data_IF_047434603460
#
_entry.id   IF_047434603460
#
_cell.length_a   1.000
_cell.length_b   1.000
_cell.length_c   1.000
_cell.angle_alpha   90.00
_cell.angle_beta   90.00
_cell.angle_gamma   90.00
#
_symmetry.space_group_name_H-M   'P 1'
#
loop_
_entity.id
_entity.type
_entity.pdbx_description
1 polymer ?
#
# COMPACT_ATOMS: atom_id res chain seq x y z
N UNK A 1 -32.42 8.67 -6.43
CA UNK A 1 -31.75 7.61 -6.82
C UNK A 1 -30.24 7.66 -7.83
N UNK A 2 -29.15 7.86 -6.93
CA UNK A 2 -28.00 8.46 -7.39
C UNK A 2 -27.45 7.15 -6.63
N UNK A 3 -27.44 5.84 -7.13
CA UNK A 3 -26.78 5.37 -7.76
C UNK A 3 -25.76 4.36 -7.00
N UNK A 4 -25.74 2.95 -6.66
CA UNK A 4 -25.38 1.95 -6.09
C UNK A 4 -23.92 1.71 -6.79
N UNK A 5 -23.66 2.14 -8.25
CA UNK A 5 -22.62 2.56 -8.89
C UNK A 5 -21.38 3.27 -8.81
N UNK A 6 -21.78 4.26 -7.98
CA UNK A 6 -20.71 5.38 -7.69
C UNK A 6 -19.73 4.86 -6.52
N UNK A 7 -21.13 4.02 -5.61
CA UNK A 7 -20.19 4.05 -4.06
C UNK A 7 -19.24 2.77 -4.35
N UNK A 8 -19.39 1.92 -5.46
CA UNK A 8 -18.28 1.09 -5.65
C UNK A 8 -17.16 1.60 -5.87
N UNK A 9 -17.28 2.23 -7.39
CA UNK A 9 -15.89 2.95 -7.39
C UNK A 9 -15.19 3.56 -6.39
N UNK A 10 -15.81 4.66 -5.98
CA UNK A 10 -15.23 5.34 -4.70
C UNK A 10 -14.41 4.11 -3.53
N UNK A 11 -14.80 2.80 -3.35
CA UNK A 11 -14.62 2.28 -2.23
C UNK A 11 -13.18 1.73 -2.41
N UNK A 12 -12.90 1.22 -4.50
CA UNK A 12 -11.91 0.37 -4.93
C UNK A 12 -10.88 1.31 -5.10
N UNK A 13 -11.31 2.97 -5.30
CA UNK A 13 -10.63 3.94 -5.54
C UNK A 13 -9.45 4.15 -3.99
N UNK A 14 -10.62 4.33 -3.07
CA UNK A 14 -9.54 4.15 -1.46
C UNK A 14 -8.40 3.10 -0.72
N UNK A 15 -9.22 2.01 -1.51
CA UNK A 15 -8.47 0.84 -1.52
C UNK A 15 -7.15 1.01 -2.12
N UNK A 16 -7.27 1.66 -3.54
CA UNK A 16 -5.82 1.86 -4.25
C UNK A 16 -5.42 2.78 -3.79
N UNK A 17 -5.89 3.66 -3.37
CA UNK A 17 -4.56 4.74 -3.10
C UNK A 17 -4.21 4.61 -1.55
N UNK A 18 -4.55 3.56 -0.59
CA UNK A 18 -4.67 2.57 0.56
C UNK A 18 -3.24 1.87 0.50
N UNK A 19 -3.35 0.56 -0.86
CA UNK A 19 -2.48 -0.26 -1.07
C UNK A 19 -1.30 0.41 -1.78
N UNK A 20 -1.69 1.64 -2.29
CA UNK A 20 -0.11 2.56 -3.26
C UNK A 20 0.68 2.89 -2.40
N UNK A 21 -0.31 3.79 -1.27
CA UNK A 21 0.83 4.70 -0.31
C UNK A 21 1.28 3.83 0.60
N UNK A 22 0.94 2.51 1.10
CA UNK A 22 1.75 1.78 1.69
C UNK A 22 2.78 0.97 1.16
N UNK A 23 2.52 0.29 -0.23
CA UNK A 23 3.38 -0.29 -0.89
C UNK A 23 4.55 0.80 -1.76
N UNK A 24 4.17 2.07 -1.67
CA UNK A 24 5.36 2.85 -2.00
C UNK A 24 6.32 3.47 -0.75
N UNK A 25 5.85 3.27 0.50
CA UNK A 25 6.33 4.02 1.58
C UNK A 25 7.30 2.54 2.43
N UNK A 26 6.49 1.38 2.13
CA UNK A 26 7.04 0.36 2.71
C UNK A 26 8.57 -0.23 1.77
N UNK A 27 8.09 -0.14 0.15
CA UNK A 27 9.66 -0.74 -0.51
C UNK A 27 10.45 0.75 -0.25
N UNK A 28 10.14 1.85 -0.46
CA UNK A 28 10.88 2.98 -0.03
C UNK A 28 11.73 2.66 1.40
N UNK A 29 11.16 2.56 2.14
CA UNK A 29 12.08 2.02 3.32
C UNK A 29 12.90 1.11 3.16
N UNK A 30 12.54 0.24 2.80
CA UNK A 30 13.23 -1.19 2.08
C UNK A 30 14.83 -0.27 1.83
N UNK A 31 14.82 0.19 0.68
CA UNK A 31 15.87 0.25 -0.25
C UNK A 31 16.46 1.69 -0.15
N UNK A 32 15.75 2.38 1.30
CA UNK A 32 16.64 3.34 2.02
C UNK A 32 17.12 2.59 3.13
N UNK A 33 17.03 1.67 3.66
CA UNK A 33 17.08 1.16 4.83
C UNK A 33 18.64 0.15 4.40
N UNK A 34 18.19 -0.37 2.82
CA UNK A 34 19.61 -1.24 2.40
C UNK A 34 20.68 -0.25 2.12
N UNK A 35 20.49 1.03 1.43
CA UNK A 35 21.12 1.79 1.05
C UNK A 35 21.99 2.39 2.68
N UNK A 36 21.54 2.16 3.75
CA UNK A 36 22.14 2.64 5.13
C UNK A 36 23.10 1.49 5.20
N UNK A 37 22.88 0.64 5.29
CA UNK A 37 23.08 -1.01 5.64
C UNK A 37 24.62 -0.71 4.23
N UNK A 38 24.81 0.09 3.74
CA UNK A 38 25.58 0.18 2.32
C UNK A 38 25.34 -1.49 1.66
N UNK A 39 24.54 -1.77 1.66
CA UNK A 39 24.13 -3.10 0.52
C UNK A 39 24.18 -3.08 -0.56
N UNK A 40 25.03 -3.46 -1.78
CA UNK A 40 24.91 -4.07 -2.95
C UNK A 40 23.43 -3.78 -3.65
N UNK A 41 22.96 -3.13 -4.99
CA UNK A 41 22.47 -3.02 -5.92
C UNK A 41 21.29 -4.34 -5.98
N UNK A 42 21.98 -5.76 -6.24
CA UNK A 42 21.72 -6.72 -6.36
C UNK A 42 20.68 -7.11 -4.88
N UNK A 43 20.85 -6.99 -3.96
CA UNK A 43 20.56 -7.15 -2.75
C UNK A 43 19.54 -6.33 -2.34
N UNK A 44 19.81 -5.09 -2.79
CA UNK A 44 18.38 -3.80 -2.70
C UNK A 44 17.23 -4.86 -3.60
N UNK A 45 17.18 -4.98 -4.90
CA UNK A 45 16.77 -5.38 -5.65
C UNK A 45 15.96 -6.83 -4.78
N UNK A 46 16.99 -8.04 -4.65
CA UNK A 46 16.35 -9.00 -3.75
C UNK A 46 15.41 -8.51 -2.50
N UNK A 47 15.42 -8.03 -1.67
CA UNK A 47 14.95 -7.55 -0.61
C UNK A 47 13.98 -7.05 -0.72
N UNK A 48 13.77 -5.60 -2.01
CA UNK A 48 12.69 -4.83 -1.97
C UNK A 48 11.88 -5.43 -2.48
N UNK A 49 12.10 -6.33 -3.89
CA UNK A 49 10.57 -7.72 -4.45
C UNK A 49 10.12 -8.77 -3.70
N UNK A 50 10.89 -9.54 -2.53
CA UNK A 50 10.56 -10.29 -1.73
C UNK A 50 9.97 -9.62 -0.56
N UNK A 51 10.21 -8.03 -0.17
CA UNK A 51 9.28 -7.26 0.84
C UNK A 51 7.76 -6.80 0.17
N UNK A 52 7.94 -6.17 -1.31
CA UNK A 52 6.84 -6.32 -1.79
C UNK A 52 5.56 -6.72 -2.20
N UNK A 53 6.36 -8.32 -2.42
CA UNK A 53 5.35 -9.13 -2.74
C UNK A 53 4.25 -9.70 -1.29
N UNK A 54 5.62 -9.82 -0.48
CA UNK A 54 5.01 -10.59 1.01
C UNK A 54 4.06 -8.99 1.30
N UNK A 55 4.33 -8.43 1.59
CA UNK A 55 3.81 -7.15 2.27
C UNK A 55 2.29 -7.12 1.20
N UNK A 56 2.70 -6.91 0.49
CA UNK A 56 1.35 -6.73 -1.01
C UNK A 56 0.18 -7.91 -0.57
N UNK A 57 0.80 -9.38 -0.25
CA UNK A 57 0.00 -10.65 -0.47
C UNK A 57 -0.44 -10.34 0.84
N UNK A 58 0.21 -9.88 1.75
CA UNK A 58 0.06 -10.01 3.82
C UNK A 58 -1.37 -8.88 3.67
N UNK A 59 -1.12 -7.98 2.63
CA UNK A 59 -2.44 -6.51 2.69
C UNK A 59 -3.62 -6.99 2.01
N UNK A 60 -3.58 -7.68 0.69
CA UNK A 60 -4.60 -7.98 -0.11
C UNK A 60 -5.54 -9.54 1.28
N UNK A 61 -4.71 -10.69 1.73
CA UNK A 61 -5.48 -11.31 2.70
C UNK A 61 -6.18 -10.79 3.51
N UNK A 62 -5.50 -9.30 4.48
CA UNK A 62 -5.78 -8.70 5.38
C UNK A 62 -7.55 -7.83 4.82
N UNK A 63 -7.13 -7.20 3.81
CA UNK A 63 -8.44 -6.75 3.39
C UNK A 63 -9.58 -7.23 2.71
N UNK A 64 -9.60 -8.57 2.43
CA UNK A 64 -9.90 -9.37 2.09
C UNK A 64 -11.24 -10.21 3.04
N UNK A 65 -10.05 -10.49 4.64
CA UNK A 65 -10.91 -10.91 5.63
C UNK A 65 -11.52 -9.74 6.50
N UNK A 66 -11.01 -8.56 6.56
CA UNK A 66 -11.59 -7.88 7.13
C UNK A 66 -12.43 -7.24 6.64
N UNK A 67 -13.07 -6.97 5.27
CA UNK A 67 -13.98 -6.91 4.73
C UNK A 67 -15.43 -8.12 4.83
N UNK A 68 -14.77 -9.25 5.10
CA UNK A 68 -15.85 -10.34 5.29
C UNK A 68 -15.78 -10.37 6.95
N UNK A 69 -15.13 -9.93 7.64
CA UNK A 69 -15.72 -10.01 9.37
C UNK A 69 -16.53 -8.95 9.37
N UNK A 70 -16.02 -7.81 8.90
CA UNK A 70 -17.11 -6.77 8.98
C UNK A 70 -18.58 -7.17 8.45
N UNK A 71 -18.77 -7.67 7.63
CA UNK A 71 -19.77 -8.33 7.07
C UNK A 71 -20.70 -9.43 8.04
N UNK A 72 -19.58 -10.45 8.30
CA UNK A 72 -19.60 -11.13 9.53
C UNK A 72 -20.33 -11.08 10.98
N UNK A 73 -20.20 -9.87 11.14
CA UNK A 73 -20.12 -8.78 12.95
C UNK A 73 -21.67 -7.93 12.22
N UNK A 74 -21.68 -7.70 11.38
CA UNK A 74 -22.99 -7.01 10.98
C UNK A 74 -24.26 -7.72 10.79
N UNK A 75 -24.02 -8.85 10.26
CA UNK A 75 -25.51 -10.09 10.44
C UNK A 75 -25.41 -10.42 11.69
N UNK A 76 -24.77 -10.88 12.83
CA UNK A 76 -24.46 -10.80 13.91
C UNK A 76 -25.13 -9.82 15.03
N UNK A 77 -25.18 -8.75 14.44
CA UNK A 77 -25.73 -7.71 15.40
C UNK A 77 -27.35 -7.14 14.85
N UNK A 78 -27.42 -7.33 13.84
CA UNK A 78 -29.00 -7.41 13.28
C UNK A 78 -29.85 -8.80 13.87
N UNK A 79 -29.04 -9.89 13.80
CA UNK A 79 -29.82 -11.10 14.25
C UNK A 79 -30.44 -10.76 15.95
N UNK A 80 -28.89 -10.32 16.89
CA UNK A 80 -29.24 -9.28 17.66
C UNK A 80 -30.11 -8.78 18.09
N UNK A 81 -30.61 -7.58 17.65
CA UNK A 81 -31.49 -6.48 17.93
C UNK A 81 -32.86 -6.86 17.06
N UNK A 82 -32.69 -7.56 16.21
CA UNK A 82 -34.31 -8.18 15.92
C UNK A 82 -34.40 -9.67 15.68
N UNK A 83 -34.58 -10.35 17.31
CA UNK A 83 -34.61 -11.91 17.19
C UNK A 83 -36.04 -12.05 16.59
N UNK A 84 -37.28 -11.88 16.37
CA UNK A 84 -38.29 -11.75 15.44
C UNK A 84 -38.33 -11.78 14.55
N UNK A 85 -37.36 -11.40 13.52
CA UNK A 85 -36.91 -11.81 12.29
C UNK A 85 -36.40 -13.04 11.91
N UNK A 86 -37.51 -14.12 12.26
CA UNK A 86 -37.18 -15.50 12.02
C UNK A 86 -36.52 -16.20 10.55
N UNK A 87 -35.52 -15.29 9.77
CA UNK A 87 -35.41 -15.66 8.66
C UNK A 87 -34.33 -14.55 8.48
N UNK A 88 -33.04 -15.13 7.43
CA UNK A 88 -32.15 -14.16 6.59
C UNK A 88 -33.04 -13.01 5.79
N UNK A 89 -32.72 -11.90 6.09
CA UNK A 89 -33.94 -10.64 5.62
C UNK A 89 -34.15 -10.94 4.27
N UNK A 90 -35.33 -11.49 4.27
CA UNK A 90 -35.71 -11.79 2.43
C UNK A 90 -35.48 -9.79 2.35
N UNK A 91 -34.99 -9.57 1.19
CA UNK A 91 -34.72 -8.12 0.80
C UNK A 91 -32.82 -7.88 0.88
N UNK A 92 -31.98 -8.05 1.45
CA UNK A 92 -30.52 -8.18 1.61
C UNK A 92 -30.22 -8.69 0.04
N UNK A 93 -30.01 -7.94 -0.45
CA UNK A 93 -29.13 -8.73 -2.24
C UNK A 93 -28.24 -9.46 -1.61
N UNK A 94 -27.69 -10.75 -1.54
CA UNK A 94 -27.02 -10.91 -1.56
C UNK A 94 -25.89 -11.03 -2.63
N UNK A 95 -24.51 -10.08 -2.19
CA UNK A 95 -23.59 -9.34 -2.75
C UNK A 95 -22.64 -10.40 -2.89
N UNK A 96 -22.66 -11.41 -3.92
CA UNK A 96 -21.97 -12.66 -3.73
C UNK A 96 -20.31 -12.12 -3.03
N UNK A 97 -20.39 -12.69 -1.58
CA UNK A 97 -20.17 -13.00 -0.71
C UNK A 97 -18.37 -12.57 -1.23
N UNK A 98 -17.70 -13.69 -1.59
CA UNK A 98 -16.49 -13.85 -1.81
C UNK A 98 -15.79 -12.77 -3.28
N UNK A 99 -16.83 -12.67 -4.47
CA UNK A 99 -16.56 -11.67 -5.94
C UNK A 99 -15.94 -10.26 -5.13
N UNK A 100 -16.91 -9.64 -4.33
CA UNK A 100 -16.67 -8.30 -3.64
C UNK A 100 -15.12 -8.43 -2.80
N UNK A 101 -15.48 -9.47 -1.86
CA UNK A 101 -14.04 -9.12 -0.96
C UNK A 101 -12.54 -9.35 -1.87
N UNK A 102 -12.83 -10.25 -2.23
CA UNK A 102 -11.67 -10.45 -3.22
C UNK A 102 -11.21 -9.92 -4.21
N UNK A 103 -11.97 -9.07 -5.20
CA UNK A 103 -12.03 -7.60 -5.72
C UNK A 103 -11.14 -6.81 -5.13
N UNK A 104 -12.18 -6.49 -4.10
CA UNK A 104 -10.93 -5.28 -3.15
C UNK A 104 -9.63 -6.00 -2.15
N UNK A 105 -9.43 -7.12 -2.21
CA UNK A 105 -7.65 -7.60 -1.98
C UNK A 105 -7.29 -7.32 -3.12
N UNK A 106 -7.82 -7.75 -4.33
CA UNK A 106 -7.05 -7.54 -5.28
C UNK A 106 -6.87 -6.04 -5.93
N UNK A 107 -7.77 -5.41 -5.61
CA UNK A 107 -7.19 -3.80 -5.86
C UNK A 107 -6.32 -3.19 -5.05
N UNK A 108 -6.01 -3.49 -3.28
CA UNK A 108 -5.19 -3.28 -2.66
C UNK A 108 -4.01 -3.61 -3.15
N UNK A 109 -3.94 -5.19 -3.51
CA UNK A 109 -2.78 -6.00 -4.02
C UNK A 109 -1.68 -5.43 -5.17
N UNK A 110 -2.50 -5.06 -6.21
CA UNK A 110 -2.20 -4.53 -7.35
C UNK A 110 -1.55 -3.37 -7.19
N UNK A 111 -2.25 -2.44 -6.38
CA UNK A 111 -1.84 -1.19 -5.92
C UNK A 111 -0.54 -1.07 -5.87
N UNK A 112 -0.23 -1.58 -4.67
CA UNK A 112 0.82 -2.09 -3.62
C UNK A 112 1.75 -2.61 -4.27
N UNK A 113 1.40 -3.18 -5.35
CA UNK A 113 3.08 -3.95 -6.20
C UNK A 113 3.00 -2.71 -7.52
N UNK A 114 1.86 -2.22 -8.12
CA UNK A 114 2.49 -1.58 -9.29
C UNK A 114 2.90 0.16 -8.43
N UNK A 115 2.58 1.12 -7.31
CA UNK A 115 2.90 2.19 -7.06
C UNK A 115 4.31 1.84 -5.91
N UNK A 116 4.43 0.40 -5.26
CA UNK A 116 5.77 -0.10 -4.50
C UNK A 116 6.95 -0.27 -5.26
N UNK A 117 6.57 -0.49 -6.57
CA UNK A 117 8.12 -0.86 -7.18
C UNK A 117 8.17 0.29 -8.15
N UNK A 118 7.62 1.93 -7.50
CA UNK A 118 8.55 2.67 -7.95
C UNK A 118 9.69 3.17 -7.49
N UNK A 119 9.94 2.94 -5.93
CA UNK A 119 11.81 2.90 -5.47
C UNK A 119 13.00 2.21 -5.95
N UNK A 120 12.09 0.96 -6.44
CA UNK A 120 13.13 -0.24 -6.79
C UNK A 120 13.48 -0.08 -8.73
N UNK A 121 12.57 0.58 -9.40
CA UNK A 121 12.86 0.88 -10.55
C UNK A 121 14.10 1.33 -10.99
N UNK A 122 14.68 2.44 -10.40
CA UNK A 122 16.04 2.47 -10.58
C UNK A 122 16.96 1.59 -10.77
N UNK A 123 16.46 0.91 -9.89
CA UNK A 123 17.69 -0.39 -9.41
C UNK A 123 17.63 -1.49 -10.56
N UNK A 124 16.45 -1.60 -11.04
CA UNK A 124 16.17 -2.54 -11.82
C UNK A 124 16.78 -1.99 -13.04
N UNK A 125 16.51 -0.92 -13.99
CA UNK A 125 16.64 -0.23 -14.88
C UNK A 125 18.74 -0.43 -14.84
N UNK A 126 19.08 -0.13 -13.22
CA UNK A 126 21.17 0.34 -13.73
C UNK A 126 21.20 -0.87 -13.78
N UNK A 127 20.66 -2.39 -13.10
CA UNK A 127 20.81 -3.62 -13.89
C UNK A 127 20.60 -3.79 -14.57
N UNK A 128 19.99 -3.71 -15.68
CA UNK A 128 19.73 -4.39 -17.15
C UNK A 128 20.66 -2.69 -17.76
N UNK A 129 20.96 -1.84 -17.64
CA UNK A 129 21.26 -0.95 -17.96
C UNK A 129 22.70 -0.10 -17.09
N UNK A 130 23.76 -0.30 -17.39
CA UNK A 130 24.26 0.54 -16.27
C UNK A 130 24.31 1.52 -16.16
N UNK A 131 24.30 2.46 -15.52
CA UNK A 131 24.08 4.27 -15.52
C UNK A 131 24.50 4.43 -14.41
N UNK A 132 25.50 5.47 -14.82
CA UNK A 132 26.73 6.24 -14.18
C UNK A 132 25.89 7.86 -13.25
N UNK A 133 25.08 7.38 -12.53
CA UNK A 133 23.96 8.08 -11.96
C UNK A 133 24.45 7.43 -10.53
N UNK A 134 23.61 8.65 -9.25
CA UNK A 134 23.35 8.37 -8.08
C UNK A 134 21.89 7.80 -7.57
N UNK A 135 22.22 6.12 -7.61
CA UNK A 135 20.76 5.39 -7.72
C UNK A 135 19.70 5.73 -6.68
N UNK A 136 20.34 5.83 -5.80
CA UNK A 136 19.62 6.50 -4.50
C UNK A 136 18.91 8.19 -4.34
N UNK A 137 19.59 8.61 -4.99
CA UNK A 137 19.38 10.36 -5.63
C UNK A 137 18.07 10.32 -6.46
N UNK A 138 18.32 9.90 -7.56
CA UNK A 138 17.29 9.04 -8.47
C UNK A 138 15.83 8.28 -7.75
N UNK A 139 16.45 7.51 -7.42
CA UNK A 139 14.81 6.84 -6.08
C UNK A 139 14.27 7.78 -5.39
N UNK A 140 14.85 8.75 -4.73
CA UNK A 140 14.18 9.48 -3.52
C UNK A 140 13.13 10.40 -4.96
N UNK A 141 14.24 10.65 -5.79
CA UNK A 141 13.39 11.62 -7.15
C UNK A 141 11.97 11.02 -7.33
N UNK A 142 12.17 9.73 -7.68
CA UNK A 142 10.99 9.74 -8.61
C UNK A 142 10.09 9.07 -7.56
N UNK A 143 10.46 8.23 -6.00
CA UNK A 143 9.30 8.08 -5.09
C UNK A 143 8.76 9.23 -4.70
N UNK A 144 9.45 10.67 -4.89
CA UNK A 144 9.02 11.81 -4.17
C UNK A 144 7.70 12.52 -5.21
N UNK A 145 8.28 12.19 -6.26
CA UNK A 145 7.03 11.92 -7.60
C UNK A 145 5.61 10.59 -7.35
N UNK A 146 6.15 10.01 -6.75
CA UNK A 146 5.43 9.04 -6.37
C UNK A 146 4.23 9.28 -5.60
N UNK A 147 4.93 9.50 -4.29
CA UNK A 147 4.12 10.24 -3.02
C UNK A 147 3.33 11.60 -3.37
N UNK A 148 3.59 12.40 -4.26
CA UNK A 148 3.10 13.79 -4.96
C UNK A 148 2.03 13.26 -5.38
N UNK A 149 2.01 12.27 -6.47
CA UNK A 149 0.98 11.52 -7.22
C UNK A 149 -0.34 10.79 -6.55
N UNK A 150 0.29 9.81 -5.46
CA UNK A 150 -0.35 9.48 -4.52
C UNK A 150 -1.01 10.34 -3.30
N UNK A 151 -0.65 11.22 -3.10
CA UNK A 151 -1.17 12.37 -2.08
C UNK A 151 -2.29 13.27 -2.59
N UNK A 152 -1.82 13.04 -4.62
CA UNK A 152 -3.38 13.51 -4.67
C UNK A 152 -4.19 12.92 -5.20
N UNK A 153 -4.24 11.87 -5.35
CA UNK A 153 -5.49 10.56 -5.39
C UNK A 153 -6.14 10.65 -3.96
N UNK A 154 -5.37 10.82 -2.44
CA UNK A 154 -5.75 10.30 -1.48
C UNK A 154 -6.47 12.21 -1.10
N UNK A 155 -6.22 12.95 -1.62
CA UNK A 155 -6.85 14.32 -1.37
C UNK A 155 -8.48 14.39 -2.32
N UNK A 156 -8.17 13.92 -3.75
CA UNK A 156 -9.32 13.56 -4.53
C UNK A 156 -10.20 12.59 -3.59
N UNK A 157 -10.08 11.26 -3.12
CA UNK A 157 -11.14 10.35 -2.31
C UNK A 157 -11.22 10.95 -1.22
N UNK A 158 -10.47 10.99 -0.55
CA UNK A 158 -10.91 11.80 1.03
C UNK A 158 -11.39 12.99 1.63
N UNK A 159 -11.60 13.77 0.17
CA UNK A 159 -12.26 15.13 -0.22
C UNK A 159 -11.65 16.00 0.87
N UNK A 160 -10.30 15.82 1.11
CA UNK A 160 -9.17 16.68 1.86
C UNK A 160 -8.69 17.70 0.78
N UNK A 161 -8.20 18.84 1.63
CA UNK A 161 -7.22 19.63 1.18
C UNK A 161 -5.97 19.00 0.64
N UNK A 162 -5.81 19.50 -0.54
CA UNK A 162 -4.76 19.00 -1.31
C UNK A 162 -3.32 19.12 -0.81
N UNK A 163 -2.97 19.77 -0.23
CA UNK A 163 -1.61 20.68 0.01
C UNK A 163 -1.13 19.61 0.81
N UNK A 164 -2.37 19.42 2.12
CA UNK A 164 -2.46 18.45 3.28
C UNK A 164 -1.86 16.87 3.00
N UNK A 165 -2.44 16.69 2.22
CA UNK A 165 -2.76 15.15 1.86
C UNK A 165 -1.47 14.77 1.55
N UNK A 166 -0.81 15.44 0.27
CA UNK A 166 0.38 15.43 -0.09
C UNK A 166 1.81 15.98 0.90
N UNK A 167 1.53 16.61 1.91
CA UNK A 167 2.63 16.74 2.77
C UNK A 167 2.44 15.58 4.08
N UNK A 168 1.34 15.44 4.23
CA UNK A 168 0.81 14.05 5.11
C UNK A 168 1.80 13.15 4.06
N UNK A 169 1.41 12.42 3.33
CA UNK A 169 2.24 11.43 2.35
C UNK A 169 3.43 11.49 2.49
N UNK A 170 4.06 12.66 1.80
CA UNK A 170 5.89 13.14 1.83
C UNK A 170 6.19 12.98 3.20
N UNK A 171 5.86 13.29 4.38
CA UNK A 171 5.97 13.14 5.65
C UNK A 171 6.46 11.86 6.14
N UNK A 172 5.19 10.68 5.93
CA UNK A 172 5.55 9.73 6.14
C UNK A 172 6.36 9.05 5.55
N UNK A 173 6.25 9.34 3.82
CA UNK A 173 7.21 8.32 3.46
C UNK A 173 8.92 8.66 4.04
N UNK A 174 8.98 10.26 4.49
CA UNK A 174 10.70 10.64 4.34
C UNK A 174 10.78 10.20 6.10
N UNK A 175 9.55 10.11 6.85
CA UNK A 175 10.20 9.68 8.31
C UNK A 175 10.61 7.88 8.03
N UNK A 176 9.44 7.27 7.83
CA UNK A 176 9.70 5.78 7.41
C UNK A 176 11.21 5.40 6.68
N UNK A 177 11.69 6.39 5.74
CA UNK A 177 13.09 6.22 4.97
C UNK A 177 14.13 6.63 5.76
N UNK A 178 14.04 7.85 6.48
CA UNK A 178 14.81 8.09 7.05
C UNK A 178 15.67 6.89 8.69
N UNK A 179 14.74 6.64 8.97
CA UNK A 179 14.30 5.68 10.26
C UNK A 179 14.77 4.50 9.53
N UNK A 180 14.47 3.86 8.83
CA UNK A 180 15.16 2.69 8.16
C UNK A 180 16.15 3.14 8.12
N UNK A 181 16.69 4.03 7.10
CA UNK A 181 18.18 3.88 6.61
C UNK A 181 19.05 4.49 7.59
N UNK A 182 19.14 4.96 9.03
CA UNK A 182 19.52 5.07 10.39
C UNK A 182 19.76 3.28 11.44
N UNK A 183 18.97 2.87 10.89
CA UNK A 183 18.59 1.40 11.68
C UNK A 183 19.56 0.61 10.68
N UNK A 184 19.47 0.85 9.40
CA UNK A 184 20.53 0.05 8.59
C UNK A 184 22.31 0.25 8.69
N UNK A 185 22.10 1.42 8.93
CA UNK A 185 23.70 2.31 8.61
C UNK A 185 24.03 1.69 10.76
N UNK A 186 23.21 1.96 11.16
CA UNK A 186 23.68 1.35 12.96
C UNK A 186 23.95 -0.55 13.26
N UNK A 187 22.91 -1.10 12.17
CA UNK A 187 23.15 -2.65 12.50
C UNK A 187 24.43 -3.00 11.71
N UNK A 188 24.50 -2.00 10.23
CA UNK A 188 26.00 -2.81 9.71
C UNK A 188 27.30 -2.46 10.45
N UNK A 189 27.36 -0.82 11.02
CA UNK A 189 28.48 -1.10 12.09
C UNK A 189 28.58 -1.90 12.98
N UNK A 190 27.63 -2.06 13.39
CA UNK A 190 28.05 -3.83 15.02
C UNK A 190 28.02 -4.57 14.55
N UNK A 191 27.55 -5.24 13.32
CA UNK A 191 27.78 -6.25 12.60
C UNK A 191 29.27 -6.34 11.97
N UNK A 192 29.99 -5.18 11.18
CA UNK A 192 30.82 -5.29 10.13
C UNK A 192 32.11 -4.40 11.44
N UNK A 193 31.75 -3.88 12.20
CA UNK A 193 32.87 -3.48 13.16
C UNK A 193 33.12 -4.34 13.97
#
# INVERSE_FOLDING_TARGET
MKSSFLKKHEAYLSEFVYGGMDGCVTTFAVVAGSVGASLDSAVIIILGFANLIADGFAMSVGAYLSHNTARDNRLKLQATENPAAGQTPAGVPDPEPGKSALRIGGVTFASFLAIGLVPLLVYVVDYLYPLDVNHFLVACILTGIGFLFIGLLKAYVNRTRMLRAVVEVLALGAAAAIVAYYVGDLLERLISG
#
